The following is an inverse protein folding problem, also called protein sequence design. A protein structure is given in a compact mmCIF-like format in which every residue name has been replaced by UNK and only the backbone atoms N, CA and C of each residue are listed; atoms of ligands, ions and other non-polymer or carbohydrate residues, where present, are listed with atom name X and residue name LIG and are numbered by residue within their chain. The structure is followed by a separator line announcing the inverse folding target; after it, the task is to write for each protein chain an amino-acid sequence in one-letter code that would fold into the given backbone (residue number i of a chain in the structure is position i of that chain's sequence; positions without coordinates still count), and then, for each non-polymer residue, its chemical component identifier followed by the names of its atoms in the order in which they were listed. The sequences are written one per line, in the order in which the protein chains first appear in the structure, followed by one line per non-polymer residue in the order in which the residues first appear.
data_IF_987984538030
#
_entry.id   IF_987984538030
#
_cell.length_a   1.000
_cell.length_b   1.000
_cell.length_c   1.000
_cell.angle_alpha   90.00
_cell.angle_beta   90.00
_cell.angle_gamma   90.00
#
_symmetry.space_group_name_H-M   'P 1'
#
loop_
_entity.id
_entity.type
_entity.pdbx_description
1 polymer ?
#
# COMPACT_ATOMS: atom_id res chain seq x y z
N UNK A 1 -7.11 -12.93 17.49
CA UNK A 1 -8.06 -12.66 18.04
C UNK A 1 -8.63 -14.13 18.77
N UNK A 2 -8.51 -14.08 20.24
CA UNK A 2 -9.46 -15.03 21.03
C UNK A 2 -10.19 -15.11 21.88
N UNK A 3 -11.00 -16.07 22.16
CA UNK A 3 -12.41 -15.92 23.34
C UNK A 3 -12.11 -16.92 24.71
N UNK A 4 -12.14 -16.27 25.68
CA UNK A 4 -12.31 -17.65 26.99
C UNK A 4 -13.66 -17.80 27.05
N UNK A 5 -13.96 -19.20 27.04
CA UNK A 5 -15.42 -19.80 26.79
C UNK A 5 -16.07 -20.14 28.63
N UNK A 6 -14.85 -20.21 29.11
CA UNK A 6 -14.98 -19.82 31.17
C UNK A 6 -16.11 -19.14 31.45
N UNK A 7 -17.03 -18.81 31.17
CA UNK A 7 -17.71 -17.86 32.04
C UNK A 7 -19.71 -18.34 31.22
N UNK A 8 -20.52 -18.40 31.94
CA UNK A 8 -21.95 -18.60 31.83
C UNK A 8 -22.75 -17.70 31.11
N UNK A 9 -23.38 -18.61 29.50
CA UNK A 9 -24.39 -17.89 29.39
C UNK A 9 -25.03 -16.67 28.50
N UNK A 10 -25.96 -16.91 27.40
CA UNK A 10 -26.80 -16.11 26.39
C UNK A 10 -26.68 -14.44 26.82
N UNK A 11 -26.85 -13.92 25.84
CA UNK A 11 -27.08 -12.76 25.23
C UNK A 11 -28.02 -12.76 24.04
N UNK A 12 -29.01 -12.42 23.44
CA UNK A 12 -29.92 -12.33 22.67
C UNK A 12 -30.01 -11.15 22.02
N UNK A 13 -29.43 -10.75 21.02
CA UNK A 13 -30.10 -9.04 20.55
C UNK A 13 -30.17 -9.88 18.80
N UNK A 14 -31.67 -9.91 18.54
CA UNK A 14 -32.04 -9.61 17.03
C UNK A 14 -32.03 -8.22 16.51
N UNK A 15 -31.10 -7.90 15.56
CA UNK A 15 -31.83 -6.69 14.65
C UNK A 15 -31.91 -7.03 13.30
N UNK A 16 -32.74 -6.50 12.93
CA UNK A 16 -33.27 -7.03 11.29
C UNK A 16 -32.26 -6.04 10.63
N UNK A 17 -31.02 -6.47 9.76
CA UNK A 17 -30.62 -5.56 8.46
C UNK A 17 -30.99 -6.18 7.17
N UNK A 18 -31.71 -5.12 6.48
CA UNK A 18 -31.67 -5.99 5.37
C UNK A 18 -30.65 -6.24 4.44
N UNK A 19 -30.18 -7.66 4.06
CA UNK A 19 -28.56 -7.26 3.25
C UNK A 19 -29.58 -8.33 2.01
N UNK A 20 -28.90 -7.80 0.36
CA UNK A 20 -29.17 -7.91 -0.83
C UNK A 20 -28.40 -9.37 -0.76
N UNK A 21 -28.80 -10.25 -0.27
CA UNK A 21 -28.34 -11.57 -0.54
C UNK A 21 -27.90 -12.01 -2.28
N UNK A 22 -26.75 -11.46 -2.78
CA UNK A 22 -26.19 -12.07 -3.54
C UNK A 22 -25.97 -13.29 -4.06
N UNK A 23 -26.66 -14.48 -4.32
CA UNK A 23 -26.54 -15.82 -4.09
C UNK A 23 -25.75 -16.00 -5.43
N UNK A 24 -24.51 -16.16 -4.87
CA UNK A 24 -23.26 -16.53 -5.65
C UNK A 24 -23.58 -18.33 -5.45
N UNK A 25 -23.97 -19.18 -6.95
CA UNK A 25 -23.65 -20.63 -7.23
C UNK A 25 -22.72 -20.94 -6.62
N UNK A 26 -22.73 -22.14 -5.71
CA UNK A 26 -21.21 -22.51 -5.39
C UNK A 26 -20.63 -22.96 -7.07
N UNK A 27 -19.16 -23.04 -7.08
CA UNK A 27 -18.96 -23.50 -8.09
C UNK A 27 -18.56 -25.33 -8.37
N UNK A 28 -18.96 -25.54 -9.35
CA UNK A 28 -19.00 -27.17 -9.10
C UNK A 28 -17.11 -27.49 -9.56
N UNK A 29 -17.03 -28.63 -8.45
CA UNK A 29 -15.53 -29.20 -8.91
C UNK A 29 -15.69 -30.11 -9.85
N UNK A 30 -16.00 -29.69 -11.40
CA UNK A 30 -16.11 -30.93 -12.18
C UNK A 30 -14.54 -30.98 -12.38
N UNK A 31 -14.60 -32.46 -12.64
CA UNK A 31 -13.47 -32.86 -13.46
C UNK A 31 -13.40 -32.26 -14.92
N UNK A 32 -13.29 -30.99 -15.42
CA UNK A 32 -13.53 -30.38 -16.77
C UNK A 32 -12.25 -31.55 -17.53
N UNK A 33 -12.77 -31.59 -18.52
CA UNK A 33 -12.50 -32.48 -19.75
C UNK A 33 -11.39 -31.70 -20.47
N UNK A 34 -10.77 -32.22 -21.15
CA UNK A 34 -9.61 -31.48 -22.64
C UNK A 34 -10.28 -30.33 -22.89
N UNK A 35 -9.53 -29.01 -22.84
CA UNK A 35 -10.11 -28.04 -24.12
C UNK A 35 -10.29 -28.19 -25.40
N UNK A 36 -11.48 -27.52 -25.80
CA UNK A 36 -11.14 -27.12 -27.47
C UNK A 36 -10.16 -27.16 -27.89
N UNK A 37 -9.72 -27.31 -29.15
CA UNK A 37 -8.48 -26.49 -29.84
C UNK A 37 -8.23 -25.56 -30.10
N UNK A 38 -9.95 -24.94 -30.94
CA UNK A 38 -9.82 -23.47 -31.27
C UNK A 38 -10.46 -22.61 -29.98
N UNK A 39 -9.76 -21.52 -30.15
CA UNK A 39 -9.97 -19.85 -29.53
C UNK A 39 -11.20 -20.08 -29.32
N UNK A 40 -11.85 -19.78 -30.28
CA UNK A 40 -13.65 -19.20 -30.19
C UNK A 40 -14.37 -20.08 -29.56
N UNK A 41 -14.32 -21.72 -29.50
CA UNK A 41 -14.98 -22.49 -28.87
C UNK A 41 -14.92 -22.67 -27.44
N UNK A 42 -13.29 -22.41 -26.87
CA UNK A 42 -13.04 -22.00 -25.52
C UNK A 42 -13.89 -21.21 -25.46
N UNK A 43 -13.87 -19.83 -26.51
CA UNK A 43 -14.35 -18.20 -25.74
C UNK A 43 -15.97 -18.66 -25.64
N UNK A 44 -17.11 -19.57 -26.45
CA UNK A 44 -17.96 -19.85 -26.57
C UNK A 44 -18.48 -20.95 -25.40
N UNK A 45 -17.72 -22.05 -24.79
CA UNK A 45 -17.41 -22.43 -23.75
C UNK A 45 -17.36 -21.47 -22.09
N UNK A 46 -16.39 -20.74 -22.50
CA UNK A 46 -16.90 -19.59 -21.26
C UNK A 46 -17.75 -18.89 -20.83
N UNK A 47 -18.32 -18.24 -22.30
CA UNK A 47 -19.74 -17.46 -22.36
C UNK A 47 -20.71 -18.07 -21.77
N UNK A 48 -20.74 -19.45 -22.54
CA UNK A 48 -21.97 -20.31 -21.84
C UNK A 48 -21.68 -20.76 -20.50
N UNK A 49 -20.81 -20.82 -19.77
CA UNK A 49 -20.57 -20.92 -18.18
C UNK A 49 -20.35 -22.40 -18.14
N UNK A 50 -19.80 -23.30 -19.42
CA UNK A 50 -19.46 -24.32 -19.47
C UNK A 50 -18.05 -24.58 -18.48
N UNK A 51 -17.12 -23.98 -19.28
CA UNK A 51 -15.86 -23.71 -18.81
C UNK A 51 -15.48 -22.58 -18.06
N UNK A 52 -14.98 -22.82 -16.58
CA UNK A 52 -14.91 -21.75 -15.47
C UNK A 52 -13.74 -20.53 -16.39
N UNK A 53 -13.82 -19.88 -16.01
CA UNK A 53 -12.68 -18.94 -16.79
C UNK A 53 -11.22 -19.25 -15.52
N UNK A 54 -11.34 -19.43 -14.38
CA UNK A 54 -10.31 -19.50 -13.75
C UNK A 54 -9.56 -20.81 -13.56
N UNK A 55 -9.78 -21.53 -14.87
CA UNK A 55 -9.18 -22.83 -14.51
C UNK A 55 -7.88 -22.67 -15.90
N UNK A 56 -8.30 -21.71 -17.14
CA UNK A 56 -7.99 -21.60 -18.56
C UNK A 56 -5.86 -21.21 -18.38
N UNK A 57 -5.50 -20.94 -17.29
CA UNK A 57 -4.29 -20.79 -17.39
C UNK A 57 -3.41 -22.50 -17.25
N UNK A 58 -3.95 -23.35 -16.16
CA UNK A 58 -3.85 -24.57 -15.74
C UNK A 58 -3.89 -25.33 -16.90
N UNK A 59 -4.95 -25.04 -17.76
CA UNK A 59 -6.08 -26.53 -18.68
C UNK A 59 -4.93 -26.05 -20.21
N UNK A 60 -4.56 -24.54 -20.92
CA UNK A 60 -3.98 -24.10 -21.67
C UNK A 60 -2.44 -24.50 -21.35
N UNK A 61 -1.81 -24.19 -20.36
CA UNK A 61 -0.31 -24.74 -20.55
C UNK A 61 0.64 -23.29 -20.88
N UNK A 62 -0.34 -22.14 -20.89
CA UNK A 62 -0.50 -20.75 -21.62
C UNK A 62 -1.40 -19.79 -21.19
N UNK A 63 -0.30 -18.69 -20.25
CA UNK A 63 -1.05 -17.55 -19.27
C UNK A 63 -1.58 -16.77 -20.59
N UNK A 64 -0.32 -16.11 -21.27
CA UNK A 64 -0.95 -14.86 -22.35
C UNK A 64 -2.24 -15.40 -22.97
N UNK A 65 -2.53 -16.25 -23.70
CA UNK A 65 -3.62 -17.03 -23.90
C UNK A 65 -4.65 -17.03 -23.29
N UNK A 66 -4.51 -17.28 -21.95
CA UNK A 66 -5.56 -17.99 -21.39
C UNK A 66 -6.29 -16.50 -20.94
N UNK A 67 -5.51 -15.59 -20.59
CA UNK A 67 -5.30 -13.81 -20.52
C UNK A 67 -6.56 -13.44 -21.88
N UNK A 68 -5.58 -13.55 -22.99
CA UNK A 68 -6.65 -13.41 -24.36
C UNK A 68 -7.80 -14.00 -24.70
N UNK A 69 -8.28 -15.45 -24.05
CA UNK A 69 -9.64 -16.00 -24.52
C UNK A 69 -10.36 -15.37 -23.34
N UNK A 70 -9.96 -15.31 -22.03
CA UNK A 70 -10.81 -13.92 -21.13
C UNK A 70 -11.12 -12.55 -21.47
N UNK A 71 -10.23 -12.37 -21.83
CA UNK A 71 -10.36 -11.09 -22.75
C UNK A 71 -11.33 -10.80 -24.18
N UNK A 72 -11.75 -11.56 -24.22
CA UNK A 72 -12.55 -11.91 -25.78
C UNK A 72 -14.10 -12.82 -25.09
N UNK A 73 -13.66 -13.40 -24.50
CA UNK A 73 -15.14 -14.16 -23.83
C UNK A 73 -15.88 -12.63 -23.20
N UNK A 74 -14.63 -11.98 -22.29
CA UNK A 74 -15.47 -10.38 -21.64
C UNK A 74 -15.81 -9.41 -23.04
N UNK A 75 -15.67 -9.62 -23.93
CA UNK A 75 -15.99 -8.68 -24.82
C UNK A 75 -17.57 -9.30 -25.23
N UNK A 76 -17.63 -10.61 -25.51
CA UNK A 76 -18.81 -11.26 -25.89
C UNK A 76 -19.95 -11.10 -25.05
N UNK A 77 -19.73 -11.03 -23.68
CA UNK A 77 -20.50 -10.79 -22.38
C UNK A 77 -21.04 -9.82 -22.41
N UNK A 78 -20.30 -8.53 -22.28
CA UNK A 78 -20.54 -7.47 -21.96
C UNK A 78 -20.86 -6.49 -23.51
N UNK A 79 -20.42 -7.09 -24.90
CA UNK A 79 -21.11 -6.05 -25.62
C UNK A 79 -19.88 -5.13 -26.05
N UNK A 80 -18.61 -4.49 -24.94
CA UNK A 80 -18.32 -3.81 -24.82
C UNK A 80 -16.53 -4.45 -25.46
N UNK A 81 -15.62 -3.71 -25.79
CA UNK A 81 -13.95 -3.52 -26.19
C UNK A 81 -13.67 -2.84 -24.59
N UNK A 82 -12.48 -3.83 -24.42
CA UNK A 82 -11.28 -3.35 -23.62
C UNK A 82 -10.18 -2.80 -24.19
N UNK A 83 -10.11 -2.76 -25.58
CA UNK A 83 -8.81 -2.65 -26.63
C UNK A 83 -7.77 -0.97 -26.27
N UNK A 84 -8.74 -0.45 -25.27
CA UNK A 84 -8.01 0.42 -24.69
C UNK A 84 -6.73 -0.20 -23.05
N UNK A 85 -6.82 -1.57 -22.99
CA UNK A 85 -6.30 -2.17 -22.03
C UNK A 85 -5.75 -3.32 -22.85
N UNK A 86 -3.88 -2.66 -22.72
CA UNK A 86 -2.38 -3.64 -23.14
C UNK A 86 -3.21 -5.28 -23.22
N UNK A 87 -2.57 -5.87 -23.92
CA UNK A 87 -2.40 -7.58 -23.54
C UNK A 87 -1.07 -8.00 -23.42
N UNK A 88 -0.35 -7.96 -24.78
CA UNK A 88 1.21 -7.80 -25.36
C UNK A 88 2.18 -6.85 -24.50
N UNK A 89 3.15 -7.91 -24.45
CA UNK A 89 4.13 -6.96 -23.42
C UNK A 89 4.54 -6.99 -22.40
N UNK A 90 3.45 -8.58 -21.60
CA UNK A 90 4.05 -8.55 -20.40
C UNK A 90 3.78 -9.85 -19.82
N UNK A 91 4.76 -10.25 -18.59
CA UNK A 91 4.96 -11.68 -18.31
C UNK A 91 4.00 -11.97 -17.68
N UNK A 92 2.80 -12.98 -18.14
CA UNK A 92 2.12 -13.44 -17.32
C UNK A 92 2.27 -14.39 -16.46
N UNK A 93 3.26 -14.96 -16.48
CA UNK A 93 3.77 -16.27 -15.52
C UNK A 93 4.31 -15.81 -14.76
N UNK A 94 5.03 -14.53 -14.42
CA UNK A 94 5.13 -13.67 -13.02
C UNK A 94 4.09 -13.52 -12.13
N UNK A 95 3.06 -13.57 -12.47
CA UNK A 95 1.61 -12.86 -11.92
C UNK A 95 1.07 -14.19 -11.26
N UNK A 96 1.63 -15.48 -11.87
CA UNK A 96 0.47 -16.48 -11.66
C UNK A 96 0.39 -17.12 -10.15
N UNK A 97 -0.08 -17.10 -9.25
CA UNK A 97 -0.90 -17.75 -8.04
C UNK A 97 0.37 -16.73 -7.29
N UNK A 98 0.64 -15.56 -7.25
CA UNK A 98 1.07 -14.81 -6.74
C UNK A 98 0.59 -13.18 -6.57
N UNK A 99 0.06 -12.55 -7.42
CA UNK A 99 -0.08 -11.30 -7.71
C UNK A 99 -1.55 -10.86 -8.44
N UNK A 100 -2.07 -11.51 -9.26
CA UNK A 100 -3.64 -11.50 -9.65
C UNK A 100 -3.91 -12.83 -10.29
N UNK A 101 -5.05 -13.20 -9.99
CA UNK A 101 -6.18 -14.11 -10.51
C UNK A 101 -6.95 -13.13 -11.59
N UNK A 102 -7.06 -14.15 -12.75
CA UNK A 102 -8.05 -13.98 -13.70
C UNK A 102 -7.63 -13.03 -14.49
N UNK A 103 -6.33 -12.65 -14.98
CA UNK A 103 -5.66 -11.61 -15.90
C UNK A 103 -6.44 -11.15 -17.42
N UNK A 104 -6.53 -10.02 -17.93
CA UNK A 104 -7.23 -9.57 -19.00
C UNK A 104 -6.62 -8.97 -20.01
N UNK A 105 -5.02 -8.45 -19.59
CA UNK A 105 -4.21 -7.35 -19.44
C UNK A 105 -4.08 -6.47 -18.33
N UNK A 106 -3.01 -5.39 -18.57
CA UNK A 106 -2.60 -4.64 -17.70
C UNK A 106 -2.62 -3.11 -18.06
N UNK A 107 -2.42 -2.71 -16.61
CA UNK A 107 -2.62 -0.89 -16.77
C UNK A 107 -1.72 -0.30 -16.81
N UNK A 108 -0.85 0.72 -17.57
CA UNK A 108 0.42 0.90 -18.44
C UNK A 108 0.45 2.28 -17.03
N UNK A 109 1.04 2.87 -15.89
CA UNK A 109 1.23 3.65 -15.23
C UNK A 109 2.16 4.93 -15.46
N UNK A 110 2.74 5.96 -15.68
CA UNK A 110 3.61 6.77 -16.01
C UNK A 110 4.28 6.64 -14.88
N UNK A 111 6.02 6.14 -15.10
CA UNK A 111 6.86 6.74 -13.84
C UNK A 111 7.78 7.32 -14.19
N UNK A 112 8.06 8.64 -13.11
CA UNK A 112 9.06 9.89 -13.59
C UNK A 112 10.14 9.69 -12.16
N UNK A 113 10.91 9.92 -12.29
CA UNK A 113 12.24 10.85 -11.48
C UNK A 113 12.33 12.09 -10.64
N UNK A 114 12.39 11.61 -10.02
CA UNK A 114 12.51 13.22 -8.43
C UNK A 114 14.07 12.85 -7.90
N UNK A 115 14.88 13.51 -7.70
CA UNK A 115 16.29 13.51 -7.07
C UNK A 115 17.13 14.47 -7.70
N UNK A 116 18.63 14.64 -7.69
CA UNK A 116 18.90 13.52 -6.89
C UNK A 116 18.84 13.74 -5.12
N UNK A 117 18.14 12.41 -3.83
CA UNK A 117 18.44 12.79 -2.55
C UNK A 117 19.19 11.60 -1.87
N UNK A 118 19.57 13.06 -1.06
CA UNK A 118 21.18 12.05 -0.15
C UNK A 118 20.59 11.49 1.51
N UNK A 119 20.89 10.45 1.80
CA UNK A 119 20.49 9.72 2.74
C UNK A 119 21.84 8.78 3.31
N UNK A 120 21.27 8.65 4.48
CA UNK A 120 22.68 7.41 5.43
C UNK A 120 22.00 6.73 6.14
N UNK A 121 22.12 5.24 6.28
CA UNK A 121 21.40 4.18 6.56
C UNK A 121 22.71 3.20 7.04
N UNK A 122 21.92 1.98 8.16
CA UNK A 122 23.07 0.85 8.45
C UNK A 122 21.96 -0.39 8.98
N UNK A 123 22.72 -1.60 9.61
CA UNK A 123 22.45 -2.50 9.85
C UNK A 123 21.56 -3.09 10.89
N UNK A 124 20.92 -4.81 11.22
CA UNK A 124 21.36 -6.18 10.39
C UNK A 124 20.35 -6.93 11.02
N UNK A 125 20.10 -8.06 10.31
CA UNK A 125 19.96 -9.66 10.58
C UNK A 125 18.18 -10.37 10.41
N UNK A 126 18.47 -11.58 10.36
CA UNK A 126 17.34 -12.61 10.00
C UNK A 126 16.33 -12.54 10.52
N UNK A 127 15.13 -13.27 9.96
CA UNK A 127 14.25 -12.03 9.11
C UNK A 127 13.18 -11.75 10.44
N UNK A 128 12.17 -12.88 10.26
CA UNK A 128 10.67 -13.39 11.17
C UNK A 128 11.86 -13.25 12.84
N UNK A 129 11.32 -12.53 13.90
CA UNK A 129 11.86 -12.35 14.92
C UNK A 129 10.12 -11.68 16.16
N UNK A 130 9.79 -12.52 16.30
CA UNK A 130 9.08 -11.80 17.67
C UNK A 130 9.75 -10.66 18.95
N UNK A 131 9.38 -9.36 18.61
CA UNK A 131 9.65 -8.42 19.25
C UNK A 131 8.78 -8.23 20.53
N UNK A 132 7.47 -8.58 21.08
CA UNK A 132 6.80 -8.51 21.65
C UNK A 132 5.40 -8.55 21.40
N UNK A 133 4.27 -9.21 22.17
CA UNK A 133 2.96 -9.30 21.87
C UNK A 133 2.32 -7.99 22.83
N UNK A 134 1.32 -7.05 22.71
CA UNK A 134 0.69 -6.26 23.12
C UNK A 134 -0.60 -6.82 23.13
N UNK A 135 -1.42 -6.99 24.38
CA UNK A 135 -2.50 -7.56 24.60
C UNK A 135 -3.48 -6.57 25.22
N UNK A 136 -4.90 -6.94 24.51
CA UNK A 136 -6.01 -5.83 25.36
C UNK A 136 -7.68 -6.68 24.88
N UNK A 137 -8.28 -6.35 26.44
CA UNK A 137 -9.28 -7.11 26.70
C UNK A 137 -10.86 -6.21 26.46
N UNK A 138 -11.62 -6.92 25.79
CA UNK A 138 -13.16 -6.29 25.28
C UNK A 138 -13.93 -7.77 26.03
N UNK A 139 -14.00 -7.59 27.59
CA UNK A 139 -15.38 -8.49 28.07
C UNK A 139 -13.95 -10.10 27.80
N UNK A 140 -14.91 -11.22 27.43
CA UNK A 140 -14.22 -12.36 27.56
C UNK A 140 -13.76 -12.34 26.08
N UNK A 141 -13.36 -11.65 25.09
CA UNK A 141 -12.39 -11.66 24.30
C UNK A 141 -10.75 -10.38 24.15
N UNK A 142 -9.76 -11.34 24.11
CA UNK A 142 -8.54 -11.48 24.00
C UNK A 142 -8.03 -10.69 22.36
N UNK A 143 -7.54 -9.33 22.55
CA UNK A 143 -7.02 -8.90 20.86
C UNK A 143 -5.48 -8.93 21.24
N UNK A 144 -4.52 -10.00 20.49
CA UNK A 144 -3.19 -9.84 20.85
C UNK A 144 -2.55 -9.12 19.26
N UNK A 145 -2.14 -8.47 19.75
CA UNK A 145 -0.55 -7.45 18.41
C UNK A 145 0.38 -8.16 18.93
N UNK A 146 0.98 -8.75 17.58
CA UNK A 146 2.29 -9.43 17.47
C UNK A 146 3.15 -8.42 16.23
N UNK A 147 4.08 -8.09 17.59
CA UNK A 147 5.22 -7.30 16.64
C UNK A 147 6.25 -8.29 16.39
N UNK A 148 6.91 -7.97 15.02
CA UNK A 148 7.26 -8.69 14.70
C UNK A 148 8.82 -8.34 13.80
N UNK A 149 10.12 -8.31 13.73
CA UNK A 149 10.99 -7.88 12.63
C UNK A 149 10.33 -8.82 11.33
N UNK A 150 10.46 -8.49 10.50
CA UNK A 150 10.10 -9.31 8.89
C UNK A 150 11.54 -9.15 7.83
N UNK A 151 12.30 -8.71 8.05
CA UNK A 151 13.29 -8.00 7.49
C UNK A 151 13.11 -7.45 5.96
N UNK A 152 13.66 -8.01 4.46
CA UNK A 152 13.65 -7.16 3.35
C UNK A 152 11.85 -7.42 2.95
N UNK A 153 10.88 -8.45 3.68
CA UNK A 153 9.64 -8.76 3.22
C UNK A 153 9.08 -7.34 3.82
N UNK A 154 7.56 -7.10 3.83
CA UNK A 154 6.76 -6.04 4.38
C UNK A 154 6.35 -7.35 5.46
N UNK A 155 5.92 -8.63 4.99
CA UNK A 155 5.93 -9.53 5.57
C UNK A 155 4.59 -9.84 6.53
N UNK A 156 3.77 -9.41 5.81
CA UNK A 156 2.05 -10.01 6.69
C UNK A 156 1.88 -11.62 6.69
N UNK A 157 2.38 -11.99 5.00
CA UNK A 157 2.37 -13.76 5.50
C UNK A 157 2.85 -14.30 6.02
N UNK A 158 4.15 -13.95 6.30
CA UNK A 158 5.25 -14.59 7.24
C UNK A 158 5.20 -14.12 8.56
N UNK A 159 4.16 -12.95 9.46
CA UNK A 159 4.06 -13.01 10.08
C UNK A 159 2.75 -13.69 10.69
N UNK A 160 1.64 -13.70 9.60
CA UNK A 160 0.78 -14.42 9.92
C UNK A 160 0.38 -16.22 10.36
N UNK A 161 1.37 -16.48 9.29
CA UNK A 161 1.83 -18.42 9.42
C UNK A 161 2.48 -18.05 10.85
N UNK A 162 3.42 -17.00 11.59
CA UNK A 162 4.05 -17.03 12.62
C UNK A 162 2.93 -17.81 14.57
N UNK A 163 2.08 -16.10 13.53
CA UNK A 163 1.07 -16.18 14.35
C UNK A 163 -0.23 -17.63 14.55
N UNK A 164 -0.35 -17.85 14.23
CA UNK A 164 -1.43 -19.57 13.80
C UNK A 164 -0.43 -20.12 14.96
N UNK A 165 0.85 -20.86 14.36
CA UNK A 165 2.16 -21.73 15.42
C UNK A 165 1.93 -21.31 17.33
N UNK A 166 1.37 -19.67 16.98
CA UNK A 166 1.19 -19.64 18.13
C UNK A 166 0.26 -19.56 19.01
N UNK A 167 -0.78 -19.53 18.33
CA UNK A 167 -2.43 -19.70 18.89
C UNK A 167 -2.44 -21.20 18.84
N UNK A 168 -1.67 -22.05 18.18
CA UNK A 168 -1.87 -23.06 18.35
C UNK A 168 -1.43 -24.29 18.94
N UNK A 169 -0.20 -23.37 19.38
CA UNK A 169 0.49 -23.73 21.32
C UNK A 169 0.12 -23.29 22.03
N UNK A 170 -0.92 -22.37 22.28
CA UNK A 170 -1.55 -21.48 22.99
C UNK A 170 -2.73 -22.08 23.45
N UNK A 171 -3.71 -23.39 22.39
CA UNK A 171 -4.44 -23.99 22.71
C UNK A 171 -4.23 -25.11 23.40
N UNK A 172 -3.26 -25.65 23.48
CA UNK A 172 -2.89 -26.82 24.61
C UNK A 172 -3.01 -26.87 25.86
N UNK A 173 -2.52 -25.28 26.26
CA UNK A 173 -2.50 -24.60 27.55
C UNK A 173 -3.92 -24.22 27.81
N UNK A 174 -4.56 -23.56 27.06
CA UNK A 174 -5.82 -22.96 27.08
C UNK A 174 -6.86 -23.52 26.39
N UNK A 175 -6.72 -24.93 26.67
CA UNK A 175 -8.27 -25.57 25.83
C UNK A 175 -9.42 -25.19 25.54
N UNK A 176 -9.88 -23.71 26.57
CA UNK A 176 -11.05 -23.01 26.50
C UNK A 176 -11.24 -22.30 26.03
N UNK A 177 -10.13 -21.77 24.96
CA UNK A 177 -9.82 -20.91 24.00
C UNK A 177 -10.29 -21.13 22.55
N UNK A 178 -10.93 -20.10 22.29
CA UNK A 178 -11.89 -20.32 20.67
C UNK A 178 -10.51 -19.28 20.03
N UNK A 179 -10.19 -19.44 19.36
CA UNK A 179 -9.64 -18.76 17.99
C UNK A 179 -10.71 -18.49 17.10
N UNK A 180 -10.89 -17.18 17.23
CA UNK A 180 -12.24 -16.42 16.44
C UNK A 180 -11.89 -16.11 15.18
N UNK A 181 -10.79 -15.62 14.75
CA UNK A 181 -10.11 -15.08 13.73
C UNK A 181 -8.47 -14.53 14.03
N UNK A 182 -7.48 -15.00 12.72
CA UNK A 182 -6.10 -14.45 13.06
C UNK A 182 -6.10 -12.95 13.13
N UNK A 183 -6.56 -12.74 11.84
CA UNK A 183 -6.91 -11.17 12.01
C UNK A 183 -8.29 -10.73 12.95
N UNK A 184 -8.14 -9.84 13.93
CA UNK A 184 -8.79 -8.87 14.58
C UNK A 184 -8.85 -7.54 14.88
N UNK A 185 -8.60 -7.40 13.74
CA UNK A 185 -8.51 -5.89 13.48
C UNK A 185 -7.40 -4.94 14.49
N UNK A 186 -7.24 -5.55 15.31
CA UNK A 186 -6.07 -4.60 16.20
C UNK A 186 -4.57 -5.04 15.72
N UNK A 187 -4.45 -5.41 14.46
CA UNK A 187 -3.01 -5.01 13.58
C UNK A 187 -2.76 -3.46 13.33
N UNK A 188 -3.90 -2.50 13.71
CA UNK A 188 -4.29 -2.92 12.33
C UNK A 188 -3.91 -2.79 11.07
N UNK A 189 -4.53 -2.80 9.72
CA UNK A 189 -4.32 -3.50 8.55
C UNK A 189 -5.12 -2.85 7.63
N UNK A 190 -4.39 -1.87 6.10
CA UNK A 190 -5.03 -0.98 5.57
C UNK A 190 -6.64 -0.32 6.27
N UNK A 191 -6.40 0.05 7.79
CA UNK A 191 -7.61 1.04 8.23
C UNK A 191 -7.27 1.94 8.52
N UNK A 192 -7.51 3.03 9.06
CA UNK A 192 -7.36 4.02 9.78
C UNK A 192 -7.59 3.95 11.37
N UNK A 193 -6.38 4.16 11.89
CA UNK A 193 -6.08 3.10 13.67
C UNK A 193 -5.43 4.20 14.06
N UNK A 194 -5.41 4.38 15.73
CA UNK A 194 -5.10 5.15 16.44
C UNK A 194 -3.54 4.56 16.69
N UNK A 195 -3.73 3.07 16.86
CA UNK A 195 -2.63 1.90 17.31
C UNK A 195 -1.37 2.03 16.55
N UNK A 196 -1.59 2.14 15.26
CA UNK A 196 -0.48 2.22 14.44
C UNK A 196 0.00 3.61 14.22
N UNK A 197 -0.72 4.62 14.70
CA UNK A 197 -0.18 6.08 15.19
C UNK A 197 0.99 6.08 15.96
N UNK A 198 0.30 5.65 17.19
CA UNK A 198 0.82 5.25 18.81
C UNK A 198 2.29 4.52 18.50
N UNK A 199 1.98 3.41 18.49
CA UNK A 199 2.83 2.14 18.44
C UNK A 199 4.06 1.95 17.29
N UNK A 200 3.45 2.66 16.31
CA UNK A 200 4.05 2.39 14.89
C UNK A 200 3.71 1.00 14.16
N UNK A 201 4.41 0.68 12.64
CA UNK A 201 3.46 -0.02 11.95
C UNK A 201 4.48 -0.38 10.30
N UNK A 202 5.40 -1.67 10.92
CA UNK A 202 6.24 -1.60 9.97
C UNK A 202 7.48 -1.35 9.86
N UNK A 203 7.69 0.19 9.41
CA UNK A 203 9.13 1.32 9.39
C UNK A 203 8.62 2.15 10.35
N UNK A 204 8.88 2.75 11.32
CA UNK A 204 8.65 4.27 12.16
C UNK A 204 9.91 4.86 11.30
N UNK A 205 9.72 5.90 10.34
CA UNK A 205 11.56 6.68 10.30
C UNK A 205 10.80 8.19 10.53
N UNK A 206 11.91 8.71 10.83
CA UNK A 206 12.05 10.29 10.96
C UNK A 206 13.38 10.84 9.73
N UNK A 207 13.32 11.95 9.35
CA UNK A 207 13.71 12.60 7.98
C UNK A 207 13.67 13.98 8.69
N UNK A 208 14.62 15.11 8.40
CA UNK A 208 14.87 16.32 9.05
C UNK A 208 16.14 16.98 7.74
N UNK A 209 15.74 18.03 7.72
CA UNK A 209 16.84 18.72 7.32
C UNK A 209 16.67 20.43 7.51
N UNK A 210 18.02 21.17 7.52
CA UNK A 210 17.88 22.26 7.80
C UNK A 210 17.82 23.42 6.21
N UNK A 211 17.24 24.11 5.77
CA UNK A 211 16.84 24.66 4.53
C UNK A 211 17.39 26.37 4.77
N UNK A 212 18.47 26.74 4.05
CA UNK A 212 18.49 27.91 4.13
C UNK A 212 17.93 29.12 3.65
N UNK A 213 17.95 30.30 4.09
CA UNK A 213 17.69 31.41 3.96
C UNK A 213 17.30 31.61 2.67
N UNK A 214 18.48 31.50 1.37
CA UNK A 214 18.80 31.86 0.32
C UNK A 214 17.88 30.94 -0.83
N UNK A 215 17.93 29.46 -0.30
CA UNK A 215 16.86 28.50 -1.15
C UNK A 215 15.71 28.83 -0.54
N UNK A 216 15.01 29.15 0.44
CA UNK A 216 13.74 29.31 0.89
C UNK A 216 13.48 30.53 -0.58
N UNK A 217 13.90 31.62 -0.28
CA UNK A 217 13.93 32.60 -1.24
C UNK A 217 14.30 32.12 -2.79
N UNK A 218 15.15 31.86 -3.05
CA UNK A 218 15.57 31.06 -4.48
C UNK A 218 14.89 30.34 -5.43
N UNK A 219 14.63 29.11 -4.66
CA UNK A 219 13.99 28.08 -4.79
C UNK A 219 12.26 27.69 -4.48
N UNK A 220 12.66 28.28 -3.45
CA UNK A 220 10.50 27.57 -2.88
C UNK A 220 9.88 29.16 -2.75
N UNK A 221 10.63 30.08 -3.55
CA UNK A 221 10.09 31.55 -4.00
C UNK A 221 8.79 31.70 -2.57
N UNK A 222 8.92 31.31 -1.14
CA UNK A 222 8.71 32.17 0.07
C UNK A 222 10.04 32.35 0.96
N UNK A 223 9.24 32.56 2.48
CA UNK A 223 9.90 32.85 3.17
C UNK A 223 9.74 31.86 4.57
N UNK A 224 10.84 31.34 5.59
CA UNK A 224 10.86 30.76 6.25
C UNK A 224 9.38 31.12 7.53
N UNK A 225 8.75 31.92 7.85
CA UNK A 225 8.08 32.47 8.80
C UNK A 225 6.78 32.29 8.23
N UNK A 226 6.50 32.91 6.85
CA UNK A 226 5.22 31.93 5.76
C UNK A 226 4.96 30.67 6.19
N UNK A 227 5.82 29.86 6.13
CA UNK A 227 6.11 28.19 6.40
C UNK A 227 6.04 27.52 7.70
N UNK A 228 6.57 28.07 8.52
CA UNK A 228 6.00 27.95 9.99
C UNK A 228 4.74 28.14 10.40
N UNK A 229 4.38 29.67 9.91
CA UNK A 229 2.93 29.32 10.06
C UNK A 229 1.92 29.03 9.55
N UNK A 230 2.45 28.61 8.02
CA UNK A 230 1.21 27.79 7.22
C UNK A 230 1.10 26.65 7.79
N UNK A 231 2.32 25.89 8.08
CA UNK A 231 2.28 24.25 8.52
C UNK A 231 1.82 24.35 10.10
N UNK A 232 1.84 25.18 10.83
CA UNK A 232 1.14 25.81 12.32
C UNK A 232 -0.64 25.80 11.90
N UNK A 233 -0.58 26.85 11.16
CA UNK A 233 -2.46 26.43 11.49
C UNK A 233 -2.71 25.56 9.74
N UNK A 234 -1.98 25.01 9.02
CA UNK A 234 -2.82 23.53 8.00
C UNK A 234 -2.88 22.44 8.78
N UNK A 235 -1.24 22.02 8.87
CA UNK A 235 -0.90 20.54 8.87
C UNK A 235 -1.11 20.37 10.87
N UNK A 236 -1.11 21.40 11.49
CA UNK A 236 -1.48 21.22 12.82
C UNK A 236 -3.08 21.45 13.18
N UNK A 237 -3.52 22.96 13.22
CA UNK A 237 -4.48 23.51 13.60
C UNK A 237 -5.29 22.55 12.48
N UNK A 238 -5.64 22.79 11.61
CA UNK A 238 -6.33 22.18 10.71
C UNK A 238 -6.97 20.78 10.31
N UNK A 239 -5.91 20.20 10.87
CA UNK A 239 -5.95 18.77 11.07
C UNK A 239 -6.73 18.50 12.13
N UNK A 240 -6.22 18.85 13.28
CA UNK A 240 -6.88 18.67 14.47
C UNK A 240 -8.30 19.47 14.39
N UNK A 241 -8.90 20.62 14.27
CA UNK A 241 -9.88 21.04 13.74
C UNK A 241 -11.08 19.78 13.29
N UNK A 242 -10.19 18.74 11.80
CA UNK A 242 -10.63 18.16 11.20
C UNK A 242 -10.99 16.55 11.86
N UNK A 243 -10.34 16.48 12.77
CA UNK A 243 -10.27 15.36 13.63
C UNK A 243 -9.21 14.02 12.97
N UNK A 244 -8.26 15.01 12.15
CA UNK A 244 -7.45 13.77 11.74
C UNK A 244 -6.79 12.98 12.08
N UNK A 245 -6.30 11.69 11.90
CA UNK A 245 -5.60 10.80 12.84
C UNK A 245 -4.33 10.27 11.66
N UNK A 246 -3.50 10.81 12.55
CA UNK A 246 -1.96 10.74 11.82
C UNK A 246 -1.77 11.74 10.84
N UNK A 247 -2.66 12.35 10.06
CA UNK A 247 -2.91 13.15 9.16
C UNK A 247 -2.21 14.74 9.35
N UNK A 248 -1.14 14.50 9.81
CA UNK A 248 -0.61 16.06 10.36
C UNK A 248 0.46 16.66 9.45
N UNK A 249 0.11 16.77 8.11
CA UNK A 249 0.74 17.13 7.20
C UNK A 249 -0.23 17.55 5.84
N UNK A 250 0.49 17.98 4.72
CA UNK A 250 0.04 18.31 3.59
C UNK A 250 -0.04 17.43 1.93
N UNK A 251 0.06 16.58 1.94
CA UNK A 251 -0.04 15.62 1.14
C UNK A 251 0.99 14.05 0.52
N UNK A 252 1.57 13.82 2.14
CA UNK A 252 2.12 12.50 1.88
C UNK A 252 2.02 11.43 1.44
N UNK A 253 0.80 11.21 1.29
CA UNK A 253 -0.14 10.09 0.94
C UNK A 253 -0.12 10.24 -1.10
N UNK A 254 -0.02 10.96 -1.55
CA UNK A 254 0.84 11.09 -2.97
C UNK A 254 2.33 10.62 -3.13
N UNK A 255 2.50 11.01 -2.52
CA UNK A 255 4.42 10.69 -2.74
C UNK A 255 4.59 8.71 -2.32
N UNK A 256 3.55 9.01 -1.04
CA UNK A 256 3.69 7.39 -1.03
C UNK A 256 3.09 6.47 -2.06
N UNK A 257 1.32 7.26 -2.20
CA UNK A 257 1.16 6.03 -3.39
C UNK A 257 2.22 5.93 -4.48
N UNK A 258 2.79 6.93 -4.91
CA UNK A 258 3.78 7.26 -6.19
C UNK A 258 4.71 5.78 -6.38
N UNK A 259 5.79 6.18 -5.06
CA UNK A 259 6.24 4.75 -4.97
C UNK A 259 6.22 4.05 -4.42
N UNK A 260 4.80 3.22 -3.92
CA UNK A 260 4.58 1.93 -3.39
C UNK A 260 4.07 1.78 -5.15
N UNK A 261 3.55 2.17 -5.87
CA UNK A 261 3.14 1.69 -7.08
C UNK A 261 4.35 1.18 -8.14
N UNK A 262 5.04 2.34 -8.14
CA UNK A 262 6.35 2.11 -8.76
C UNK A 262 7.21 0.99 -8.64
N UNK A 263 7.44 0.76 -7.41
CA UNK A 263 8.43 -0.31 -6.80
C UNK A 263 7.64 -1.81 -5.72
N UNK A 264 5.82 -1.59 -6.48
CA UNK A 264 5.31 -3.03 -6.16
C UNK A 264 5.08 -3.17 -4.74
N UNK A 265 4.95 -1.89 -4.04
CA UNK A 265 4.19 -1.94 -2.82
C UNK A 265 2.70 -2.42 -2.76
N UNK A 266 2.17 -2.64 -1.85
CA UNK A 266 0.82 -2.93 -1.74
C UNK A 266 -0.06 -1.62 -1.76
N UNK A 267 -0.78 -1.03 -2.84
CA UNK A 267 -1.29 0.25 -2.35
C UNK A 267 -2.22 0.71 -1.57
N UNK A 268 -3.06 -0.11 -1.59
CA UNK A 268 -3.92 -0.17 -0.18
C UNK A 268 -3.53 0.18 1.55
N UNK A 269 -2.32 -0.36 1.58
CA UNK A 269 -1.00 -0.05 2.82
C UNK A 269 -0.90 1.40 2.80
N UNK A 270 -1.32 2.42 1.55
CA UNK A 270 -1.37 3.54 1.42
C UNK A 270 -2.07 3.71 3.07
N UNK A 271 -2.89 4.10 3.24
CA UNK A 271 -3.65 3.95 4.51
C UNK A 271 -3.10 4.58 5.92
N UNK A 272 -2.03 3.53 6.11
CA UNK A 272 -1.30 4.03 7.36
C UNK A 272 -0.32 4.38 7.04
N UNK A 273 0.43 3.65 5.44
CA UNK A 273 1.53 4.34 5.08
C UNK A 273 1.82 5.70 5.10
N UNK A 274 1.51 6.52 5.03
CA UNK A 274 0.36 8.07 4.82
C UNK A 274 0.52 8.78 5.87
N UNK A 275 0.64 8.00 7.40
CA UNK A 275 0.37 8.58 8.71
C UNK A 275 2.00 9.39 8.57
N UNK A 276 2.03 10.50 8.70
CA UNK A 276 2.68 11.74 9.00
C UNK A 276 2.74 12.99 9.37
N UNK A 277 3.22 13.31 10.54
CA UNK A 277 3.51 15.13 10.72
C UNK A 277 4.64 15.59 10.75
N UNK A 278 4.11 16.49 10.17
CA UNK A 278 5.05 17.47 9.64
C UNK A 278 5.42 18.48 10.32
N UNK A 279 6.61 18.93 10.83
CA UNK A 279 6.75 20.08 11.47
C UNK A 279 8.15 21.29 11.19
N UNK A 280 7.96 22.22 11.08
CA UNK A 280 8.37 23.57 10.67
C UNK A 280 9.63 23.85 11.66
N UNK A 281 10.24 24.64 11.87
CA UNK A 281 10.79 25.60 12.42
C UNK A 281 11.89 26.81 12.55
N UNK A 282 11.60 27.87 12.89
CA UNK A 282 12.59 28.89 12.59
C UNK A 282 14.07 28.55 13.66
N UNK A 283 15.09 28.57 12.61
CA UNK A 283 16.52 28.22 13.34
C UNK A 283 17.08 29.23 12.92
N UNK A 284 18.54 29.08 13.27
CA UNK A 284 19.69 30.62 13.14
C UNK A 284 19.11 32.16 13.31
N UNK A 285 18.67 32.90 14.09
CA UNK A 285 18.06 33.63 14.27
C UNK A 285 16.40 34.37 13.52
N UNK A 286 16.11 32.78 12.45
CA UNK A 286 14.76 32.75 11.78
C UNK A 286 15.02 32.83 10.69
N UNK A 287 16.23 32.82 10.27
CA UNK A 287 16.74 32.82 9.00
C UNK A 287 16.60 31.74 8.02
N UNK A 288 16.69 30.34 8.82
CA UNK A 288 16.91 28.96 7.89
C UNK A 288 15.62 28.32 8.59
N UNK A 289 15.04 27.64 7.66
CA UNK A 289 14.02 26.50 7.81
C UNK A 289 14.70 25.20 8.69
N UNK A 290 14.40 24.94 9.79
CA UNK A 290 14.47 23.19 10.17
C UNK A 290 12.57 22.83 9.83
N UNK A 291 12.90 21.59 8.95
CA UNK A 291 11.79 20.53 8.18
C UNK A 291 12.29 19.30 8.85
N UNK A 292 10.99 18.58 9.20
CA UNK A 292 11.21 17.23 9.30
C UNK A 292 9.61 16.74 8.94
N UNK A 293 9.40 15.70 8.91
CA UNK A 293 8.42 14.33 8.81
C UNK A 293 8.84 13.42 9.07
N UNK A 294 7.53 12.90 9.99
CA UNK A 294 7.79 11.94 11.27
C UNK A 294 6.82 10.96 11.12
N UNK A 295 6.73 9.27 10.11
CA UNK A 295 6.37 8.56 9.82
C UNK A 295 6.49 6.97 10.48
N UNK A 296 5.28 6.83 11.73
CA UNK A 296 5.40 5.72 12.49
C UNK A 296 4.87 4.48 11.96
N UNK A 297 4.19 4.92 10.59
CA UNK A 297 4.06 3.54 9.87
C UNK A 297 3.86 3.07 8.52
N UNK A 298 5.27 3.01 8.22
CA UNK A 298 5.84 2.88 6.94
C UNK A 298 5.84 1.15 6.64
N UNK A 299 4.97 0.55 5.64
CA UNK A 299 4.97 -0.58 5.39
C UNK A 299 5.63 -0.69 4.00
N UNK A 300 6.47 -1.41 3.98
CA UNK A 300 7.30 -1.64 3.05
C UNK A 300 7.75 -3.12 3.24
N UNK A 301 8.29 -3.24 2.11
CA UNK A 301 9.64 -4.54 1.52
C UNK A 301 10.01 -4.80 0.31
N UNK A 302 11.10 -5.02 -0.17
CA UNK A 302 12.03 -5.10 -1.52
C UNK A 302 11.53 -6.65 -1.89
N UNK A 303 11.34 -7.36 -1.13
CA UNK A 303 11.04 -8.73 -1.87
C UNK A 303 9.56 -9.49 -1.10
N UNK A 304 9.01 -10.17 -2.27
CA UNK A 304 7.85 -10.76 -2.26
C UNK A 304 6.73 -9.96 -2.51
N UNK A 305 5.47 -10.53 -3.79
CA UNK A 305 4.51 -9.81 -3.93
C UNK A 305 5.10 -8.93 -5.46
N UNK A 306 4.09 -7.91 -5.72
CA UNK A 306 4.73 -6.96 -6.37
C UNK A 306 6.40 -6.56 -7.09
N UNK A 307 7.21 -6.47 -5.89
CA UNK A 307 8.05 -6.53 -6.12
C UNK A 307 8.99 -7.54 -7.35
N UNK A 308 8.66 -8.32 -7.76
CA UNK A 308 9.67 -9.09 -8.09
C UNK A 308 8.84 -9.15 -9.91
N UNK A 309 7.78 -8.20 -9.92
CA UNK A 309 7.72 -8.07 -11.45
C UNK A 309 8.84 -6.99 -11.81
N UNK A 310 9.11 -7.48 -13.29
CA UNK A 310 10.26 -6.57 -14.05
C UNK A 310 10.22 -5.42 -13.64
N UNK A 311 9.63 -4.36 -14.12
CA UNK A 311 8.78 -3.23 -14.05
C UNK A 311 9.31 -2.28 -12.53
N UNK A 312 8.84 -3.22 -11.35
CA UNK A 312 8.63 -2.90 -9.94
C UNK A 312 10.18 -2.87 -9.44
N UNK A 313 10.64 -4.30 -10.12
CA UNK A 313 11.98 -4.45 -9.78
C UNK A 313 13.07 -3.84 -10.30
N UNK A 314 12.98 -3.24 -11.03
CA UNK A 314 13.73 -1.76 -12.15
C UNK A 314 13.75 -0.94 -11.46
N UNK A 315 12.47 -0.27 -10.86
CA UNK A 315 12.82 0.69 -9.62
C UNK A 315 13.28 0.57 -8.86
N UNK A 316 13.10 -0.68 -8.08
CA UNK A 316 14.20 -1.10 -6.75
C UNK A 316 15.34 -0.97 -7.29
N UNK A 317 15.73 -1.00 -8.01
CA UNK A 317 17.00 -1.28 -8.55
C UNK A 317 18.21 -0.05 -9.13
N UNK A 318 17.09 0.79 -9.57
CA UNK A 318 17.22 2.44 -9.92
C UNK A 318 17.41 2.81 -8.20
N UNK A 319 17.12 2.57 -7.16
CA UNK A 319 16.84 3.11 -5.71
C UNK A 319 18.00 2.17 -5.15
N UNK A 320 18.64 1.41 -5.43
CA UNK A 320 19.55 0.00 -4.96
C UNK A 320 19.66 -0.22 -3.94
N UNK A 321 17.94 -1.05 -3.84
CA UNK A 321 17.14 -1.55 -2.78
C UNK A 321 16.60 -2.90 -3.25
N UNK A 322 17.03 -3.45 -4.81
CA UNK A 322 16.36 -4.66 -5.54
C UNK A 322 16.92 -5.70 -4.22
N UNK A 323 15.47 -6.62 -4.05
CA UNK A 323 15.96 -7.63 -3.37
C UNK A 323 16.07 -8.14 -1.84
N UNK A 324 16.45 -8.90 -1.38
CA UNK A 324 16.53 -8.84 -0.03
C UNK A 324 18.33 -8.90 0.06
N UNK A 325 18.52 -8.27 1.29
CA UNK A 325 20.05 -8.00 1.36
C UNK A 325 21.08 -9.33 2.27
N UNK A 326 21.93 -10.00 2.10
CA UNK A 326 22.38 -11.19 2.38
C UNK A 326 22.85 -11.04 3.90
N UNK A 327 23.68 -9.98 3.71
CA UNK A 327 24.81 -9.15 5.07
C UNK A 327 24.06 -8.52 5.75
N UNK A 328 23.02 -7.47 5.47
CA UNK A 328 22.39 -6.82 6.31
C UNK A 328 20.93 -6.96 5.85
N UNK A 329 20.30 -8.37 5.90
CA UNK A 329 18.76 -8.61 6.08
C UNK A 329 17.92 -7.27 6.99
N UNK A 330 17.04 -6.96 6.15
CA UNK A 330 15.75 -5.71 6.86
C UNK A 330 16.53 -4.58 5.98
N UNK A 331 17.64 -5.03 5.65
CA UNK A 331 18.21 -2.91 5.35
C UNK A 331 17.99 -1.94 3.73
N UNK A 332 17.67 -3.39 3.18
CA UNK A 332 17.26 -2.75 1.72
C UNK A 332 16.08 -2.10 1.77
N UNK A 333 14.43 -2.92 2.83
CA UNK A 333 13.55 -2.51 3.28
C UNK A 333 13.28 -0.95 4.23
N UNK A 334 14.67 -0.94 5.07
CA UNK A 334 14.75 -0.12 6.05
C UNK A 334 14.91 1.51 4.73
N UNK A 335 16.44 1.34 4.09
CA UNK A 335 16.47 2.07 2.94
C UNK A 335 15.25 2.60 1.83
N UNK A 336 13.92 1.75 1.77
CA UNK A 336 13.42 2.48 0.87
C UNK A 336 12.37 3.10 1.81
N UNK A 337 11.73 3.19 2.98
CA UNK A 337 11.34 3.79 4.25
C UNK A 337 11.89 4.86 4.74
N UNK A 338 13.04 4.82 4.22
CA UNK A 338 14.07 6.36 4.46
C UNK A 338 14.10 7.41 2.79
N UNK A 339 14.00 6.39 1.73
CA UNK A 339 14.09 7.21 0.45
C UNK A 339 12.24 7.09 0.92
N UNK A 340 11.18 6.97 0.97
CA UNK A 340 10.14 7.13 1.31
C UNK A 340 9.75 8.25 1.83
N UNK A 341 10.13 8.35 3.34
CA UNK A 341 10.38 9.65 4.16
C UNK A 341 10.90 10.52 3.26
N UNK A 342 12.22 10.59 3.18
CA UNK A 342 13.02 12.03 2.58
C UNK A 342 11.85 12.37 1.32
N UNK A 343 11.77 11.77 0.40
CA UNK A 343 10.65 11.76 -0.89
C UNK A 343 9.20 12.42 -0.02
N UNK A 344 8.89 12.33 0.56
CA UNK A 344 7.85 13.01 1.26
C UNK A 344 8.20 14.21 2.20
N UNK A 345 9.22 14.50 2.92
CA UNK A 345 9.91 15.75 3.18
C UNK A 345 9.92 16.72 1.86
N UNK A 346 10.68 16.72 0.75
CA UNK A 346 10.41 16.94 -0.49
C UNK A 346 9.34 17.66 -1.19
N UNK A 347 8.70 16.95 -1.01
CA UNK A 347 7.13 16.93 -1.07
C UNK A 347 6.40 18.06 -0.41
N UNK A 348 6.54 17.67 1.09
CA UNK A 348 6.24 18.53 1.91
C UNK A 348 6.46 20.26 1.59
N UNK A 349 7.83 20.11 1.43
CA UNK A 349 8.14 21.33 1.38
C UNK A 349 7.90 22.21 0.14
N UNK A 350 8.04 21.36 -1.01
CA UNK A 350 7.32 21.70 -2.05
C UNK A 350 6.27 22.02 -1.97
N UNK A 351 5.11 21.47 -1.73
CA UNK A 351 3.81 22.12 -1.77
C UNK A 351 3.46 22.99 -0.98
N UNK A 352 3.86 22.94 0.75
CA UNK A 352 3.69 24.06 1.39
C UNK A 352 4.28 25.44 1.13
N UNK A 353 5.06 24.92 0.08
CA UNK A 353 6.19 26.71 -0.37
C UNK A 353 4.74 27.34 -1.31
N UNK A 354 4.53 25.96 -2.32
CA UNK A 354 3.66 26.79 -3.56
C UNK A 354 2.57 27.26 -3.04
N UNK A 355 2.09 26.58 -1.93
CA UNK A 355 0.71 27.52 -0.92
C UNK A 355 0.94 28.44 0.04
N UNK A 356 2.05 28.86 0.48
CA UNK A 356 2.55 30.45 1.12
C UNK A 356 2.73 30.98 0.03
N UNK A 357 3.46 30.47 -1.44
CA UNK A 357 3.36 32.01 -2.52
C UNK A 357 1.98 32.21 -3.32
N UNK A 358 1.02 31.61 -3.16
CA UNK A 358 -0.26 31.84 -3.30
C UNK A 358 -0.11 30.64 -4.72
N UNK A 359 0.96 30.24 -5.33
CA UNK A 359 0.86 29.71 -6.33
C UNK A 359 0.18 28.12 -6.91
N UNK A 360 -0.83 27.22 -6.06
CA UNK A 360 -0.97 26.15 -6.02
C UNK A 360 -1.79 26.09 -7.26
N UNK A 361 -2.91 27.09 -7.28
CA UNK A 361 -3.76 27.17 -8.77
C UNK A 361 -3.17 27.47 -9.93
N UNK A 362 -2.23 28.38 -10.19
CA UNK A 362 -1.83 28.46 -11.44
C UNK A 362 -0.70 27.37 -12.01
N UNK A 363 -0.15 26.43 -10.88
CA UNK A 363 0.61 25.42 -11.23
C UNK A 363 -0.52 23.98 -11.73
N UNK A 364 -1.50 23.71 -11.03
CA UNK A 364 -2.20 22.76 -11.48
C UNK A 364 -2.87 23.18 -12.72
N UNK A 365 -3.22 24.49 -13.01
CA UNK A 365 -3.52 24.73 -14.35
C UNK A 365 -2.35 24.79 -15.97
N UNK A 366 -1.25 24.81 -15.32
CA UNK A 366 0.09 24.77 -16.17
C UNK A 366 0.18 23.46 -16.46
N UNK A 367 0.36 22.46 -15.36
CA UNK A 367 0.54 21.29 -15.34
C UNK A 367 -0.11 19.98 -15.62
N UNK A 368 -1.37 19.74 -14.76
CA UNK A 368 -2.55 19.07 -15.20
C UNK A 368 -3.68 19.22 -15.30
N UNK A 369 -3.72 19.92 -16.74
CA UNK A 369 -4.45 20.20 -17.42
C UNK A 369 -3.63 19.96 -18.95
N UNK A 370 -4.02 19.54 -20.08
CA UNK A 370 -3.27 19.26 -21.24
C UNK A 370 -3.77 20.95 -21.86
N UNK A 371 -2.67 21.38 -22.49
CA UNK A 371 -2.92 22.04 -23.72
C UNK A 371 -3.38 21.94 -24.69
N UNK A 372 -3.57 20.87 -24.91
CA UNK A 372 -4.56 20.20 -26.04
C UNK A 372 -6.09 20.08 -26.17
N UNK A 373 -6.26 20.34 -24.80
CA UNK A 373 -8.08 20.13 -24.74
C UNK A 373 -8.66 21.65 -24.98
N UNK A 374 -7.48 22.70 -24.54
CA UNK A 374 -7.74 24.02 -24.81
C UNK A 374 -8.23 24.46 -26.28
N UNK A 375 -7.18 23.91 -27.28
CA UNK A 375 -6.70 24.27 -28.55
C UNK A 375 -8.00 23.23 -29.33
N UNK A 376 -8.65 22.19 -28.59
CA UNK A 376 -10.17 21.27 -28.84
C UNK A 376 -11.45 21.82 -28.71
N UNK A 377 -11.57 23.27 -27.62
CA UNK A 377 -12.13 23.69 -26.86
C UNK A 377 -12.38 25.08 -27.90
N UNK A 378 -11.64 25.37 -28.74
CA UNK A 378 -11.65 27.05 -29.60
C UNK A 378 -11.22 26.40 -31.27
N UNK A 379 -11.76 25.09 -31.16
CA UNK A 379 -12.27 25.05 -32.75
C UNK A 379 -12.97 24.49 -33.04
#
# INVERSE_FOLDING_TARGET
MVRILGAQRKWVRQKEVGYVVLHCKSAPTANFGDLPLNDEEIVQSVVAGVTPSYILESKLNDTHRAAKLRRDSLKVITGRSIDGLPLDGFDYDSILGQCCEMPVGFVQLPVGIAGPLVLDSMMSSRFARLQGIQCSLAGRNLYMRFSCSTGDAMGMNMVSKGVQNVLDYLQSDFPDMEVVSISGNFCSDKKPAAVNWIEGRGKSVVCEAIIKEEVVKKVLKTNVQALVELNTVKNLAGSAIAGALGGFNAHASNIVTAVFIATGQDPAQNVESSHCITMMEAVNDGKDLHVSVTMPSIEVGTVGGGTQLASQSACLDLLGVKGANPESPGSNARLLATIIAGAVLAGELSLMSALAAGQLVKSHMKYNRSNRDIAKAAS
#
